data_IF_010150030507
#
_entry.id   IF_010150030507
#
_cell.length_a   1.000
_cell.length_b   1.000
_cell.length_c   1.000
_cell.angle_alpha   90.00
_cell.angle_beta   90.00
_cell.angle_gamma   90.00
#
_symmetry.space_group_name_H-M   'P 1'
#
loop_
_entity.id
_entity.type
_entity.pdbx_description
1 polymer ?
#
# COMPACT_ATOMS: atom_id res chain seq x y z
N UNK A 1 -8.48 1.79 -13.31
CA UNK A 1 -7.13 2.20 -14.03
C UNK A 1 -7.17 3.53 -14.58
N UNK A 2 -6.92 3.90 -13.67
CA UNK A 2 -6.80 5.52 -14.46
C UNK A 2 -5.94 5.66 -15.35
N UNK A 3 -6.02 6.66 -16.72
CA UNK A 3 -5.07 7.02 -17.29
C UNK A 3 -4.85 8.53 -17.52
N UNK A 4 -3.59 9.00 -17.63
CA UNK A 4 -3.54 10.81 -17.78
C UNK A 4 -3.50 10.70 -19.24
N UNK A 5 -3.88 11.80 -19.68
CA UNK A 5 -3.76 11.85 -21.35
C UNK A 5 -2.75 12.90 -21.24
N UNK A 6 -2.15 13.52 -22.39
CA UNK A 6 -1.40 14.37 -22.98
C UNK A 6 -2.54 15.54 -23.24
N UNK A 7 -1.76 17.07 -22.57
CA UNK A 7 -2.55 17.95 -22.65
C UNK A 7 -2.16 19.03 -24.26
N UNK A 8 -3.10 19.15 -24.89
CA UNK A 8 -3.05 20.29 -25.87
C UNK A 8 -2.28 21.62 -25.81
N UNK A 9 -1.21 21.41 -26.74
CA UNK A 9 -0.30 22.84 -26.84
C UNK A 9 -1.28 24.37 -26.66
N UNK A 10 -2.55 24.20 -26.63
CA UNK A 10 -3.28 25.42 -26.16
C UNK A 10 -3.35 25.50 -24.81
N UNK A 11 -3.29 24.70 -24.17
CA UNK A 11 -3.10 24.18 -22.60
C UNK A 11 -2.36 24.53 -21.68
N UNK A 12 -1.00 25.15 -22.77
CA UNK A 12 -0.06 24.96 -21.82
C UNK A 12 0.65 26.83 -21.97
N UNK A 13 -0.44 27.66 -21.33
CA UNK A 13 0.12 28.48 -21.12
C UNK A 13 0.54 28.85 -19.83
N UNK A 14 1.01 30.36 -19.24
CA UNK A 14 2.26 30.77 -18.35
C UNK A 14 1.61 30.10 -16.83
N UNK A 15 2.23 28.89 -16.56
CA UNK A 15 1.93 28.24 -14.80
C UNK A 15 1.86 26.64 -16.11
N UNK A 16 2.69 26.06 -17.06
CA UNK A 16 2.75 24.89 -17.43
C UNK A 16 2.32 23.99 -16.50
N UNK A 17 1.68 22.92 -16.44
CA UNK A 17 1.30 21.42 -15.83
C UNK A 17 2.76 20.82 -16.58
N UNK A 18 4.05 20.62 -16.49
CA UNK A 18 5.07 19.69 -16.48
C UNK A 18 3.99 18.32 -16.77
N UNK A 19 4.19 17.52 -17.98
CA UNK A 19 3.67 16.27 -17.57
C UNK A 19 4.79 15.58 -18.31
N UNK A 20 5.94 15.12 -17.51
CA UNK A 20 7.34 14.70 -17.39
C UNK A 20 7.15 13.42 -19.05
N UNK A 21 6.16 12.51 -18.62
CA UNK A 21 5.80 11.20 -18.95
C UNK A 21 6.14 11.27 -20.76
N UNK A 22 5.10 12.62 -20.87
CA UNK A 22 4.99 13.24 -22.21
C UNK A 22 6.55 13.93 -23.37
N UNK A 23 6.79 14.27 -22.54
CA UNK A 23 8.05 15.02 -23.07
C UNK A 23 9.09 13.93 -23.50
N UNK A 24 9.41 12.82 -22.64
CA UNK A 24 10.61 12.06 -22.65
C UNK A 24 9.91 10.61 -23.31
N UNK A 25 8.59 10.62 -23.64
CA UNK A 25 7.86 9.69 -24.68
C UNK A 25 6.82 10.60 -25.31
N UNK A 26 7.55 11.17 -26.88
CA UNK A 26 7.03 11.52 -27.26
C UNK A 26 5.59 11.10 -28.33
N UNK A 27 5.68 10.00 -28.60
CA UNK A 27 5.18 8.88 -29.31
C UNK A 27 3.65 8.79 -28.34
N UNK A 28 3.21 9.03 -27.43
CA UNK A 28 2.59 8.26 -26.31
C UNK A 28 1.41 9.83 -25.94
N UNK A 29 -0.24 9.01 -26.24
CA UNK A 29 -0.84 10.40 -26.35
C UNK A 29 -1.80 9.63 -25.01
N UNK A 30 -1.71 8.82 -24.14
CA UNK A 30 -1.90 8.32 -22.84
C UNK A 30 -1.20 7.40 -21.91
N UNK A 31 -0.86 7.61 -21.06
CA UNK A 31 0.42 6.53 -19.91
C UNK A 31 -1.18 6.34 -18.64
N UNK A 32 -0.62 4.81 -18.27
CA UNK A 32 -1.79 4.26 -17.37
C UNK A 32 -0.68 3.95 -16.47
N UNK A 33 -1.17 4.78 -15.37
CA UNK A 33 -0.32 5.44 -13.97
C UNK A 33 -0.11 4.24 -13.20
N UNK A 34 -1.47 2.70 -13.41
CA UNK A 34 -1.32 1.67 -12.52
C UNK A 34 -2.10 2.23 -11.27
N UNK A 35 -2.33 3.68 -10.96
CA UNK A 35 -3.03 3.98 -9.70
C UNK A 35 -4.58 3.53 -10.08
N UNK A 36 -4.79 3.31 -8.56
CA UNK A 36 -6.78 3.07 -8.33
C UNK A 36 -7.20 4.13 -7.31
N UNK A 37 -8.11 4.67 -8.16
CA UNK A 37 -9.09 5.36 -7.23
C UNK A 37 -10.31 5.40 -7.31
N UNK A 38 -11.06 5.68 -5.93
CA UNK A 38 -12.32 5.72 -5.93
C UNK A 38 -13.05 7.42 -5.70
N UNK A 39 -14.64 7.59 -6.44
CA UNK A 39 -15.12 8.53 -6.70
C UNK A 39 -15.43 9.30 -5.47
N UNK A 40 -15.23 10.43 -4.84
CA UNK A 40 -15.55 10.53 -3.26
C UNK A 40 -17.15 10.52 -3.50
N UNK A 41 -17.48 10.34 -2.04
CA UNK A 41 -19.64 9.90 -2.60
C UNK A 41 -20.14 11.47 -2.46
N UNK A 42 -19.85 12.69 -2.31
CA UNK A 42 -20.12 14.22 -2.18
C UNK A 42 -19.81 14.90 -3.08
N UNK A 43 -18.46 14.76 -3.00
CA UNK A 43 -17.78 15.65 -3.55
C UNK A 43 -17.52 15.74 -5.85
N UNK A 44 -18.32 16.27 -6.48
CA UNK A 44 -17.81 16.03 -8.10
C UNK A 44 -17.16 16.19 -8.54
N UNK A 45 -16.47 15.28 -9.41
CA UNK A 45 -15.17 15.54 -9.84
C UNK A 45 -13.59 15.32 -8.75
N UNK A 46 -14.16 14.97 -7.41
CA UNK A 46 -13.11 14.59 -6.78
C UNK A 46 -12.95 12.79 -6.58
N UNK A 47 -11.35 12.43 -5.93
CA UNK A 47 -11.31 11.42 -6.05
C UNK A 47 -10.13 10.91 -4.90
N UNK A 48 -10.25 9.75 -4.15
CA UNK A 48 -9.25 9.16 -3.40
C UNK A 48 -8.42 8.58 -4.29
N UNK A 49 -7.40 8.51 -3.69
CA UNK A 49 -5.91 7.49 -4.03
C UNK A 49 -6.40 6.19 -3.05
N UNK A 50 -6.36 4.96 -3.40
CA UNK A 50 -6.64 4.04 -2.66
C UNK A 50 -5.40 2.90 -2.81
N UNK A 51 -4.41 3.06 -3.96
CA UNK A 51 -3.06 1.71 -4.06
C UNK A 51 -2.76 1.93 -5.45
N UNK A 52 -1.87 1.23 -5.63
CA UNK A 52 -1.61 0.63 -7.18
C UNK A 52 -2.16 -0.69 -7.28
N UNK A 53 -2.40 -1.09 -8.85
CA UNK A 53 -2.34 -2.58 -9.20
C UNK A 53 -1.60 -2.96 -9.74
N UNK A 54 -0.08 -2.73 -8.88
CA UNK A 54 1.24 -3.12 -9.33
C UNK A 54 1.78 -3.47 -7.68
N UNK A 55 1.23 -2.83 -6.80
CA UNK A 55 1.33 -3.32 -5.33
C UNK A 55 0.82 -5.13 -4.66
N UNK A 56 2.04 -5.97 -5.43
CA UNK A 56 1.83 -7.12 -5.39
C UNK A 56 3.24 -7.96 -4.70
N UNK A 57 3.01 -8.74 -3.73
CA UNK A 57 3.86 -9.32 -3.75
C UNK A 57 3.96 -10.74 -4.09
N UNK A 58 4.63 -11.45 -4.68
CA UNK A 58 4.88 -12.39 -5.27
C UNK A 58 5.88 -13.83 -4.76
N UNK A 59 5.07 -14.54 -3.60
CA UNK A 59 5.73 -15.42 -2.91
C UNK A 59 6.99 -16.30 -3.66
N UNK A 60 7.70 -17.41 -2.90
CA UNK A 60 8.23 -18.45 -3.92
C UNK A 60 7.91 -19.47 -4.49
N UNK A 61 6.45 -19.62 -4.31
CA UNK A 61 5.30 -20.64 -4.78
C UNK A 61 4.63 -19.99 -6.34
N UNK A 62 4.87 -18.49 -6.87
CA UNK A 62 4.31 -17.67 -7.15
C UNK A 62 3.28 -17.11 -6.81
N UNK A 63 2.38 -17.65 -5.74
CA UNK A 63 1.21 -17.05 -5.59
C UNK A 63 1.68 -15.60 -5.13
N UNK A 64 0.39 -14.45 -5.36
CA UNK A 64 0.35 -13.55 -5.61
C UNK A 64 -0.70 -12.62 -4.55
N UNK A 65 -0.25 -11.78 -3.80
CA UNK A 65 -0.73 -10.79 -2.66
C UNK A 65 -0.73 -9.55 -3.15
N UNK A 66 -2.01 -8.77 -2.62
CA UNK A 66 -1.73 -7.22 -2.49
C UNK A 66 -2.11 -6.97 -1.15
N UNK A 67 -0.88 -6.41 -0.55
CA UNK A 67 -1.10 -5.95 1.07
C UNK A 67 -1.69 -5.11 1.56
N UNK A 68 -2.33 -4.03 0.47
CA UNK A 68 -2.12 -2.55 1.00
C UNK A 68 -3.50 -2.68 2.06
N UNK A 69 -4.92 -3.17 1.93
CA UNK A 69 -5.48 -3.47 2.98
C UNK A 69 -5.56 -3.93 4.66
N UNK A 70 -4.34 -5.02 4.42
CA UNK A 70 -3.39 -5.32 5.76
C UNK A 70 -2.83 -3.98 5.98
N UNK A 71 -2.12 -3.82 5.49
CA UNK A 71 -1.41 -2.49 5.98
C UNK A 71 -1.96 -1.58 6.28
N UNK A 72 -3.03 -0.95 5.80
CA UNK A 72 -3.74 0.26 5.99
C UNK A 72 -4.64 -0.33 7.24
N UNK A 73 -5.21 -1.35 7.64
CA UNK A 73 -5.99 -1.85 8.76
C UNK A 73 -4.84 -2.02 9.71
N UNK A 74 -3.92 -2.29 9.51
CA UNK A 74 -3.01 -2.06 10.89
C UNK A 74 -2.35 -0.76 11.22
N UNK A 75 -2.15 0.23 10.09
CA UNK A 75 -2.08 1.41 10.09
C UNK A 75 -3.72 2.22 11.11
N UNK A 76 -4.20 1.51 10.97
CA UNK A 76 -5.73 2.41 12.10
C UNK A 76 -5.44 1.74 13.15
N UNK A 77 -4.49 0.97 14.26
CA UNK A 77 -4.49 0.62 14.73
C UNK A 77 -3.81 1.77 15.79
N UNK A 78 -4.52 1.73 17.22
CA UNK A 78 -3.82 3.11 18.04
C UNK A 78 -1.89 3.07 18.11
N UNK A 79 -1.67 1.82 18.42
CA UNK A 79 -0.21 1.72 18.74
C UNK A 79 0.55 1.43 17.72
N UNK A 80 0.62 1.47 16.53
CA UNK A 80 1.22 1.16 15.30
C UNK A 80 0.66 2.89 14.32
N UNK A 81 2.14 3.16 13.85
CA UNK A 81 2.55 4.61 13.16
C UNK A 81 2.18 4.00 11.96
N UNK A 82 2.95 3.07 11.38
CA UNK A 82 2.80 2.38 10.14
C UNK A 82 3.30 0.22 10.27
N UNK A 83 2.76 0.08 8.79
CA UNK A 83 2.81 -1.06 8.80
C UNK A 83 3.25 -1.48 7.63
N UNK A 84 4.44 -3.11 6.67
CA UNK A 84 4.75 -2.91 5.89
C UNK A 84 4.29 -4.85 5.66
N UNK A 85 3.55 -5.63 4.75
CA UNK A 85 3.61 -6.71 4.79
C UNK A 85 4.45 -7.25 4.12
N UNK A 86 5.94 -8.02 4.24
CA UNK A 86 6.80 -8.82 3.53
C UNK A 86 6.46 -10.50 2.87
N UNK A 87 7.41 -10.86 2.08
CA UNK A 87 7.53 -11.80 1.47
C UNK A 87 7.79 -12.13 0.35
N UNK A 88 8.50 -11.16 -0.35
CA UNK A 88 8.73 -11.34 -1.79
C UNK A 88 9.85 -12.34 -1.44
N UNK A 89 9.32 -13.57 -2.55
CA UNK A 89 10.87 -14.61 -2.39
C UNK A 89 10.71 -15.31 -1.49
N UNK A 90 9.66 -15.60 -0.19
CA UNK A 90 9.17 -16.39 1.04
C UNK A 90 8.49 -17.44 0.75
N UNK A 91 8.31 -18.58 1.56
CA UNK A 91 7.36 -19.42 1.65
C UNK A 91 5.82 -18.78 2.51
N UNK A 92 6.40 -17.88 3.08
CA UNK A 92 5.15 -17.20 4.30
C UNK A 92 5.53 -15.24 4.27
N UNK A 93 4.37 -15.22 4.42
CA UNK A 93 3.90 -13.51 5.12
C UNK A 93 4.76 -13.32 6.21
N UNK A 94 5.66 -12.39 6.45
CA UNK A 94 5.88 -11.45 7.40
C UNK A 94 5.04 -9.96 7.52
N UNK A 95 5.50 -9.21 8.89
CA UNK A 95 5.04 -8.14 8.66
C UNK A 95 5.63 -7.34 9.78
N UNK A 96 6.13 -6.06 9.28
CA UNK A 96 7.05 -4.97 9.97
C UNK A 96 6.37 -4.30 10.87
N UNK A 97 6.59 -3.57 11.83
CA UNK A 97 4.86 -2.53 12.56
C UNK A 97 6.42 -1.94 13.36
N UNK A 98 6.01 -0.27 12.92
CA UNK A 98 6.48 0.32 13.38
C UNK A 98 5.70 0.79 14.11
N UNK A 99 5.93 1.12 15.64
CA UNK A 99 5.15 1.23 16.91
C UNK A 99 4.67 2.69 16.74
N UNK A 100 3.67 3.46 17.46
CA UNK A 100 3.58 5.10 18.06
C UNK A 100 4.77 5.45 18.92
N UNK A 101 5.48 4.92 19.33
CA UNK A 101 6.47 4.91 20.72
C UNK A 101 7.65 5.57 20.44
N UNK A 102 7.66 6.90 20.84
CA UNK A 102 8.95 7.61 20.20
C UNK A 102 10.62 7.33 20.71
N UNK A 103 10.21 6.29 21.22
CA UNK A 103 11.79 5.90 22.01
C UNK A 103 11.88 3.73 21.08
N UNK A 104 12.70 3.84 20.99
CA UNK A 104 13.14 1.82 20.54
C UNK A 104 12.18 1.42 21.69
N UNK A 105 12.19 0.29 21.40
CA UNK A 105 11.21 -0.93 22.40
C UNK A 105 12.43 -1.89 22.97
N UNK A 106 11.77 -1.91 23.96
CA UNK A 106 13.03 -3.21 24.60
C UNK A 106 12.56 -4.49 24.47
N UNK A 107 13.14 -5.61 24.13
CA UNK A 107 12.77 -6.93 23.78
C UNK A 107 11.26 -7.48 24.30
N UNK A 108 10.91 -6.71 25.82
CA UNK A 108 9.88 -7.24 26.54
C UNK A 108 8.58 -6.51 26.05
N UNK A 109 8.86 -5.31 25.92
CA UNK A 109 7.70 -4.09 25.29
C UNK A 109 7.59 -4.70 23.91
N UNK A 110 8.44 -5.16 22.99
CA UNK A 110 7.68 -5.58 22.06
C UNK A 110 7.36 -6.53 21.27
N UNK A 111 7.00 -7.82 22.91
CA UNK A 111 6.32 -8.97 23.17
C UNK A 111 4.81 -8.33 23.09
N UNK A 112 5.10 -7.05 24.41
CA UNK A 112 3.15 -6.87 25.17
C UNK A 112 3.08 -6.11 23.71
N UNK A 113 3.60 -5.41 22.75
CA UNK A 113 2.89 -4.97 21.79
C UNK A 113 2.49 -5.96 20.54
N UNK A 114 3.18 -6.65 20.48
CA UNK A 114 2.97 -7.77 19.23
C UNK A 114 1.62 -8.46 19.83
N UNK A 115 1.58 -9.13 21.29
CA UNK A 115 0.36 -9.61 21.76
C UNK A 115 -0.98 -8.73 21.71
N UNK A 116 -0.45 -7.06 22.26
CA UNK A 116 -1.84 -6.21 21.75
C UNK A 116 -2.53 -6.35 20.27
N UNK A 117 -1.24 -6.35 19.39
CA UNK A 117 -1.81 -6.19 17.79
C UNK A 117 -2.24 -7.41 17.46
N UNK A 118 -2.24 -8.30 18.11
CA UNK A 118 -2.36 -9.87 18.09
C UNK A 118 -4.08 -9.87 17.28
N UNK A 119 -4.68 -9.67 18.10
CA UNK A 119 -6.43 -9.62 17.72
C UNK A 119 -6.69 -8.81 16.19
N UNK A 120 -5.87 -7.69 15.95
CA UNK A 120 -6.02 -6.88 14.45
C UNK A 120 -5.40 -7.53 13.45
N UNK A 121 -3.97 -8.19 14.11
CA UNK A 121 -3.62 -9.52 12.92
C UNK A 121 -4.57 -10.12 12.38
N UNK A 122 -5.08 -11.24 13.41
CA UNK A 122 -6.05 -12.02 13.02
C UNK A 122 -7.12 -11.55 12.43
N UNK A 123 -7.84 -10.72 12.70
CA UNK A 123 -8.83 -9.99 11.72
C UNK A 123 -8.36 -9.79 10.25
N UNK A 124 -7.34 -9.11 9.92
CA UNK A 124 -6.56 -9.23 8.62
C UNK A 124 -6.09 -10.14 7.82
N UNK A 125 -5.52 -11.30 8.64
CA UNK A 125 -5.37 -12.47 8.16
C UNK A 125 -6.84 -13.32 8.02
N UNK A 126 -8.20 -13.14 8.68
CA UNK A 126 -8.70 -13.62 8.07
C UNK A 126 -9.73 -13.10 6.34
N UNK A 127 -9.14 -12.35 6.47
CA UNK A 127 -9.28 -11.27 5.23
C UNK A 127 -8.42 -11.71 3.74
N UNK A 128 -7.17 -12.09 4.26
CA UNK A 128 -5.97 -12.74 3.54
C UNK A 128 -6.13 -13.92 3.17
N UNK A 129 -5.49 -14.21 1.92
CA UNK A 129 -5.54 -15.84 1.33
C UNK A 129 -4.58 -16.23 2.47
N UNK A 130 -5.17 -17.92 1.83
CA UNK A 130 -3.89 -18.81 3.05
C UNK A 130 -2.07 -18.54 3.35
N UNK A 131 -1.71 -18.18 1.93
CA UNK A 131 0.12 -17.88 1.95
C UNK A 131 -0.09 -16.91 2.53
N UNK A 132 -0.79 -15.42 2.70
CA UNK A 132 -0.32 -14.30 3.14
C UNK A 132 -0.88 -14.31 4.47
N UNK A 133 -1.15 -15.03 4.90
CA UNK A 133 -1.19 -15.18 6.37
C UNK A 133 0.15 -14.60 7.24
N UNK A 134 -0.14 -13.97 7.96
CA UNK A 134 1.22 -13.79 8.92
C UNK A 134 1.20 -14.33 10.33
N UNK A 135 2.09 -14.86 10.72
CA UNK A 135 1.93 -15.89 11.90
C UNK A 135 2.66 -15.19 12.86
N UNK A 136 2.32 -14.98 14.10
CA UNK A 136 2.74 -14.10 15.31
C UNK A 136 3.95 -14.52 15.33
N UNK A 137 5.11 -15.90 14.73
CA UNK A 137 5.87 -15.14 15.02
C UNK A 137 7.18 -14.67 14.00
N UNK A 138 6.34 -14.38 12.96
CA UNK A 138 6.74 -13.00 11.36
C UNK A 138 6.24 -12.10 12.00
N UNK A 139 6.09 -11.29 13.16
CA UNK A 139 6.06 -9.90 13.29
C UNK A 139 7.36 -9.24 13.90
N UNK A 140 7.82 -8.17 13.25
CA UNK A 140 8.83 -8.02 13.51
C UNK A 140 8.90 -6.15 14.17
#
# INVERSE_FOLDING_TARGET
>A
MVQVRRLDEAARGAGQRYQPVFCHFGDVESYPTKDLFVKHASLPNTFTHVGRTDDIIVFLNGEKTNPTSFEKQMAEHPQVQAALVVGRQRQEAALLVEPTAAQPLSDIAKKELIDTIWPTVEKCNKLCPRHAKVSKTKIL
#
